data_IF_506706347746
#
_entry.id   IF_506706347746
#
_cell.length_a   1.000
_cell.length_b   1.000
_cell.length_c   1.000
_cell.angle_alpha   90.00
_cell.angle_beta   90.00
_cell.angle_gamma   90.00
#
_symmetry.space_group_name_H-M   'P 1'
#
loop_
_entity.id
_entity.type
_entity.pdbx_description
1 polymer ?
2 non-polymer ?
3 non-polymer ?
4 non-polymer ?
5 water ?
#
# COMPACT_ATOMS: atom_id res chain seq x y z
N UNK A 10 -5.53 23.09 -13.37
CA UNK A 10 -4.72 23.09 -14.61
C UNK A 10 -4.77 21.73 -15.34
N UNK A 11 -5.26 21.76 -16.56
CA UNK A 11 -5.02 20.67 -17.49
C UNK A 11 -3.67 20.93 -18.19
N UNK A 12 -2.94 19.89 -18.54
CA UNK A 12 -1.72 20.03 -19.36
C UNK A 12 -2.12 19.94 -20.82
N UNK A 13 -1.51 20.78 -21.68
CA UNK A 13 -1.95 20.73 -23.08
C UNK A 13 -1.60 19.38 -23.71
N UNK A 14 -2.54 18.86 -24.48
CA UNK A 14 -2.44 17.52 -25.06
C UNK A 14 -1.22 17.34 -25.99
N UNK A 15 -0.29 16.41 -25.64
CA UNK A 15 0.79 16.12 -26.60
C UNK A 15 0.26 15.67 -27.98
N UNK A 16 0.93 16.09 -29.07
CA UNK A 16 0.46 15.82 -30.44
C UNK A 16 0.28 14.36 -30.83
N UNK A 17 0.99 13.44 -30.18
CA UNK A 17 0.89 12.03 -30.51
C UNK A 17 -0.36 11.39 -29.91
N UNK A 18 -1.08 12.12 -29.07
CA UNK A 18 -2.21 11.55 -28.32
C UNK A 18 -3.53 11.91 -28.99
N UNK A 19 -4.28 10.90 -29.49
CA UNK A 19 -5.50 11.26 -30.20
C UNK A 19 -6.62 11.66 -29.25
N UNK A 20 -7.44 12.62 -29.67
CA UNK A 20 -8.51 13.19 -28.82
C UNK A 20 -9.44 12.15 -28.25
N UNK A 21 -9.68 11.08 -28.99
CA UNK A 21 -10.74 10.13 -28.59
C UNK A 21 -10.33 9.28 -27.37
N UNK A 22 -9.09 9.44 -26.92
CA UNK A 22 -8.59 8.66 -25.79
C UNK A 22 -8.51 9.47 -24.51
N UNK A 23 -8.92 10.73 -24.61
CA UNK A 23 -8.76 11.68 -23.55
C UNK A 23 -9.92 11.61 -22.57
N UNK A 24 -9.57 11.36 -21.33
CA UNK A 24 -10.51 11.26 -20.23
C UNK A 24 -9.76 11.86 -19.08
N UNK A 25 -10.15 13.07 -18.68
CA UNK A 25 -9.40 13.81 -17.67
C UNK A 25 -9.71 13.36 -16.25
N UNK A 26 -9.33 12.13 -15.96
CA UNK A 26 -9.40 11.60 -14.60
C UNK A 26 -8.28 12.20 -13.77
N UNK A 27 -8.62 12.70 -12.58
CA UNK A 27 -7.63 13.23 -11.66
C UNK A 27 -7.44 12.20 -10.56
N UNK A 28 -6.25 11.59 -10.48
CA UNK A 28 -6.02 10.55 -9.47
C UNK A 28 -5.97 11.05 -8.06
N UNK A 29 -5.71 12.34 -7.86
CA UNK A 29 -5.67 12.87 -6.50
C UNK A 29 -6.98 13.48 -6.08
N UNK A 30 -7.91 13.63 -7.02
CA UNK A 30 -9.22 14.20 -6.66
C UNK A 30 -10.33 13.74 -7.59
N UNK A 31 -10.60 12.43 -7.63
CA UNK A 31 -11.57 11.92 -8.61
C UNK A 31 -12.98 12.41 -8.34
N UNK A 32 -13.73 12.56 -9.44
CA UNK A 32 -15.08 13.14 -9.47
C UNK A 32 -16.03 12.54 -8.44
N UNK A 33 -15.96 11.23 -8.25
CA UNK A 33 -17.00 10.60 -7.48
C UNK A 33 -16.54 10.16 -6.10
N UNK A 34 -15.54 10.86 -5.57
CA UNK A 34 -14.89 10.52 -4.32
C UNK A 34 -15.87 10.28 -3.18
N UNK A 35 -16.87 11.16 -3.06
CA UNK A 35 -17.91 11.05 -2.03
C UNK A 35 -18.62 9.68 -2.04
N UNK A 36 -18.76 9.04 -3.21
CA UNK A 36 -19.33 7.69 -3.31
C UNK A 36 -18.39 6.53 -2.88
N UNK A 37 -17.16 6.83 -2.49
CA UNK A 37 -16.22 5.77 -2.20
C UNK A 37 -15.11 5.83 -3.24
N UNK A 38 -13.87 5.70 -2.78
CA UNK A 38 -12.73 5.87 -3.68
C UNK A 38 -12.62 4.76 -4.74
N UNK A 39 -12.77 3.49 -4.35
CA UNK A 39 -12.72 2.41 -5.34
C UNK A 39 -13.79 2.59 -6.41
N UNK A 40 -14.97 2.97 -5.97
CA UNK A 40 -16.08 3.32 -6.86
C UNK A 40 -15.71 4.49 -7.80
N UNK A 41 -15.04 5.49 -7.22
CA UNK A 41 -14.61 6.67 -7.96
C UNK A 41 -13.64 6.27 -9.05
N UNK A 42 -12.74 5.33 -8.75
CA UNK A 42 -11.80 4.85 -9.78
C UNK A 42 -12.49 3.95 -10.82
N UNK A 43 -13.49 3.19 -10.37
CA UNK A 43 -14.21 2.26 -11.25
C UNK A 43 -14.99 2.93 -12.41
N UNK A 44 -15.17 4.26 -12.37
CA UNK A 44 -15.72 4.96 -13.55
C UNK A 44 -14.84 4.78 -14.79
N UNK A 45 -13.55 4.48 -14.57
CA UNK A 45 -12.64 4.22 -15.67
C UNK A 45 -12.96 2.92 -16.38
N UNK A 46 -13.83 2.10 -15.80
CA UNK A 46 -14.15 0.82 -16.39
C UNK A 46 -15.58 0.78 -16.93
N UNK A 47 -16.19 1.95 -17.06
CA UNK A 47 -17.49 2.07 -17.72
C UNK A 47 -17.33 1.80 -19.22
N UNK A 48 -18.41 1.32 -19.84
CA UNK A 48 -18.32 0.74 -21.19
C UNK A 48 -17.87 1.72 -22.29
N UNK A 49 -18.08 3.01 -22.08
CA UNK A 49 -17.63 4.07 -22.98
C UNK A 49 -16.14 4.43 -22.81
N UNK A 50 -15.43 3.72 -21.93
CA UNK A 50 -14.05 4.10 -21.63
C UNK A 50 -13.10 3.05 -22.21
N UNK A 51 -12.21 3.45 -23.14
CA UNK A 51 -11.23 2.54 -23.73
C UNK A 51 -10.32 1.93 -22.64
N UNK A 52 -9.66 0.84 -22.98
CA UNK A 52 -8.72 0.11 -22.10
C UNK A 52 -7.50 0.97 -21.77
N UNK A 53 -7.20 1.93 -22.64
CA UNK A 53 -6.03 2.79 -22.41
C UNK A 53 -6.46 4.20 -22.77
N UNK A 54 -6.37 5.11 -21.80
CA UNK A 54 -6.79 6.53 -21.95
C UNK A 54 -5.67 7.50 -21.58
N UNK A 55 -5.83 8.74 -22.02
CA UNK A 55 -4.93 9.81 -21.60
C UNK A 55 -5.72 10.80 -20.81
N UNK A 56 -5.19 11.20 -19.66
CA UNK A 56 -5.74 12.32 -18.89
C UNK A 56 -4.78 13.49 -18.97
N UNK A 57 -5.34 14.69 -19.05
CA UNK A 57 -4.53 15.89 -19.01
C UNK A 57 -4.27 16.38 -17.58
N UNK A 58 -4.85 15.72 -16.57
CA UNK A 58 -4.57 16.08 -15.18
C UNK A 58 -3.16 15.73 -14.79
N UNK A 59 -2.66 16.45 -13.79
CA UNK A 59 -1.44 16.08 -13.09
C UNK A 59 -0.21 15.95 -14.00
N UNK A 60 -0.10 16.86 -14.97
CA UNK A 60 1.00 16.92 -15.95
C UNK A 60 0.68 16.16 -17.22
N UNK A 61 -0.38 15.33 -17.19
CA UNK A 61 -0.71 14.52 -18.36
C UNK A 61 0.01 13.16 -18.32
N UNK A 62 -0.75 12.08 -18.50
CA UNK A 62 -0.22 10.73 -18.43
C UNK A 62 -1.24 9.72 -18.90
N UNK A 63 -0.78 8.56 -19.33
CA UNK A 63 -1.73 7.48 -19.73
C UNK A 63 -2.28 6.83 -18.47
N UNK A 64 -3.44 6.15 -18.59
CA UNK A 64 -3.99 5.26 -17.55
C UNK A 64 -4.45 3.98 -18.24
N UNK A 65 -3.89 2.84 -17.84
CA UNK A 65 -4.44 1.52 -18.20
C UNK A 65 -5.60 1.16 -17.27
N UNK A 66 -6.75 0.80 -17.84
CA UNK A 66 -8.00 0.75 -17.07
C UNK A 66 -8.50 -0.66 -16.81
N UNK A 67 -7.85 -1.62 -17.44
CA UNK A 67 -8.27 -3.03 -17.41
C UNK A 67 -7.15 -3.90 -16.88
N UNK A 68 -7.50 -4.93 -16.10
CA UNK A 68 -6.53 -5.86 -15.50
C UNK A 68 -5.56 -6.48 -16.49
N UNK A 69 -6.03 -6.86 -17.66
CA UNK A 69 -5.16 -7.41 -18.69
C UNK A 69 -3.98 -6.49 -19.11
N UNK A 70 -4.26 -5.21 -19.40
CA UNK A 70 -3.22 -4.25 -19.74
C UNK A 70 -2.35 -3.89 -18.55
N UNK A 71 -2.97 -3.77 -17.39
CA UNK A 71 -2.20 -3.48 -16.18
C UNK A 71 -1.13 -4.55 -15.90
N UNK A 72 -1.57 -5.80 -15.95
CA UNK A 72 -0.67 -6.91 -15.74
C UNK A 72 0.45 -6.92 -16.81
N UNK A 73 0.05 -6.77 -18.06
CA UNK A 73 1.04 -6.84 -19.17
C UNK A 73 2.11 -5.78 -19.05
N UNK A 74 1.71 -4.55 -18.75
CA UNK A 74 2.71 -3.47 -18.61
C UNK A 74 3.61 -3.72 -17.42
N UNK A 75 3.05 -4.23 -16.33
CA UNK A 75 3.90 -4.56 -15.17
C UNK A 75 4.93 -5.67 -15.42
N UNK A 76 4.58 -6.61 -16.28
CA UNK A 76 5.53 -7.68 -16.70
C UNK A 76 6.62 -7.14 -17.61
N UNK A 77 6.28 -6.13 -18.42
CA UNK A 77 7.21 -5.70 -19.45
C UNK A 77 8.02 -4.49 -18.98
N UNK A 78 9.00 -4.74 -18.11
CA UNK A 78 9.85 -3.69 -17.56
C UNK A 78 10.82 -3.10 -18.60
N UNK A 79 11.04 -3.79 -19.71
CA UNK A 79 11.92 -3.25 -20.76
C UNK A 79 11.30 -2.05 -21.46
N UNK A 80 9.98 -2.04 -21.60
CA UNK A 80 9.30 -0.85 -22.10
C UNK A 80 8.78 0.06 -20.97
N UNK A 81 8.40 -0.51 -19.83
CA UNK A 81 7.75 0.27 -18.75
C UNK A 81 8.62 0.25 -17.53
N UNK A 82 9.43 1.28 -17.41
CA UNK A 82 10.49 1.36 -16.45
C UNK A 82 10.00 1.94 -15.12
N UNK A 83 10.56 1.47 -14.01
CA UNK A 83 10.24 2.04 -12.71
C UNK A 83 11.18 3.21 -12.30
N UNK A 84 12.03 3.66 -13.21
CA UNK A 84 12.89 4.83 -12.96
C UNK A 84 12.07 6.03 -12.46
N UNK A 85 10.89 6.24 -13.05
CA UNK A 85 9.99 7.31 -12.64
C UNK A 85 8.58 6.74 -12.33
N UNK A 86 8.38 6.22 -11.11
CA UNK A 86 7.16 5.45 -10.88
C UNK A 86 5.95 6.24 -10.39
N UNK A 87 6.10 7.54 -10.17
CA UNK A 87 5.03 8.31 -9.56
C UNK A 87 4.56 9.44 -10.46
N UNK A 88 3.26 9.65 -10.44
CA UNK A 88 2.63 10.81 -11.03
C UNK A 88 2.30 11.73 -9.85
N UNK A 89 2.66 13.02 -9.97
CA UNK A 89 3.26 13.66 -11.13
C UNK A 89 4.78 13.46 -11.22
N UNK A 90 5.32 13.78 -12.38
CA UNK A 90 6.70 13.47 -12.74
C UNK A 90 7.71 13.93 -11.71
N UNK A 91 7.52 15.13 -11.16
CA UNK A 91 8.48 15.68 -10.20
C UNK A 91 8.64 14.77 -8.97
N UNK A 92 7.54 14.19 -8.50
CA UNK A 92 7.59 13.21 -7.41
C UNK A 92 8.38 11.97 -7.85
N UNK A 93 7.99 11.43 -9.02
CA UNK A 93 8.63 10.24 -9.59
C UNK A 93 10.13 10.44 -9.71
N UNK A 94 10.53 11.62 -10.22
CA UNK A 94 11.95 11.97 -10.41
C UNK A 94 12.80 12.07 -9.11
N UNK A 95 12.24 12.64 -8.03
CA UNK A 95 12.98 12.78 -6.76
C UNK A 95 12.99 11.49 -5.91
N UNK A 96 12.21 10.50 -6.34
CA UNK A 96 12.04 9.24 -5.62
C UNK A 96 13.20 8.27 -5.90
N UNK A 97 13.90 7.88 -4.84
CA UNK A 97 15.12 7.08 -5.00
C UNK A 97 15.19 5.82 -4.09
N UNK A 98 14.12 5.51 -3.35
CA UNK A 98 14.12 4.30 -2.50
C UNK A 98 14.47 3.06 -3.30
N UNK A 99 15.07 2.07 -2.65
CA UNK A 99 15.44 0.83 -3.32
C UNK A 99 14.64 -0.29 -2.69
N UNK A 100 14.07 -1.21 -3.51
CA UNK A 100 14.24 -1.37 -4.97
C UNK A 100 13.22 -0.69 -5.88
N UNK A 101 12.29 0.09 -5.29
CA UNK A 101 11.10 0.58 -6.02
C UNK A 101 11.44 1.43 -7.26
N UNK A 102 12.59 2.07 -7.27
CA UNK A 102 12.94 2.86 -8.44
C UNK A 102 13.95 2.19 -9.36
N UNK A 103 14.26 0.92 -9.11
CA UNK A 103 15.20 0.15 -9.98
C UNK A 103 14.50 -0.84 -10.88
N UNK A 104 15.04 -1.02 -12.08
CA UNK A 104 14.55 -2.04 -13.00
C UNK A 104 15.37 -3.32 -12.85
N UNK A 105 14.80 -4.47 -13.25
CA UNK A 105 15.69 -5.60 -13.49
C UNK A 105 16.66 -5.20 -14.62
N UNK A 106 17.87 -5.74 -14.61
CA UNK A 106 18.36 -6.80 -13.71
C UNK A 106 19.02 -6.36 -12.37
N UNK A 107 19.44 -5.10 -12.24
CA UNK A 107 20.03 -4.60 -10.99
C UNK A 107 19.12 -4.78 -9.75
N UNK A 108 17.82 -4.51 -9.91
CA UNK A 108 16.83 -4.64 -8.82
C UNK A 108 16.83 -6.03 -8.16
N UNK A 109 17.18 -7.06 -8.93
CA UNK A 109 17.10 -8.44 -8.47
C UNK A 109 17.93 -8.73 -7.20
N UNK A 110 19.14 -8.18 -7.11
CA UNK A 110 19.97 -8.51 -5.93
C UNK A 110 19.47 -7.81 -4.68
N UNK A 111 19.05 -6.56 -4.86
CA UNK A 111 18.51 -5.74 -3.77
C UNK A 111 17.22 -6.37 -3.26
N UNK A 112 16.41 -6.85 -4.18
CA UNK A 112 15.15 -7.49 -3.79
C UNK A 112 15.38 -8.78 -2.96
N UNK A 113 16.35 -9.58 -3.35
CA UNK A 113 16.68 -10.81 -2.63
C UNK A 113 17.12 -10.47 -1.19
N UNK A 114 17.86 -9.38 -1.05
CA UNK A 114 18.34 -8.94 0.24
C UNK A 114 17.13 -8.51 1.09
N UNK A 115 16.33 -7.61 0.55
CA UNK A 115 15.13 -7.16 1.24
C UNK A 115 14.23 -8.37 1.56
N UNK A 116 14.15 -9.36 0.68
CA UNK A 116 13.31 -10.51 0.98
C UNK A 116 13.77 -11.25 2.25
N UNK A 117 15.07 -11.18 2.57
CA UNK A 117 15.59 -11.84 3.78
C UNK A 117 15.05 -11.22 5.06
N UNK A 118 14.63 -9.97 5.01
CA UNK A 118 14.21 -9.34 6.24
C UNK A 118 12.67 -9.36 6.44
N UNK A 119 11.90 -9.56 5.36
CA UNK A 119 10.40 -9.52 5.41
C UNK A 119 9.69 -10.72 4.78
N UNK A 120 10.46 -11.64 4.22
CA UNK A 120 9.93 -12.86 3.61
C UNK A 120 9.18 -13.80 4.54
N UNK A 121 8.55 -14.82 3.96
CA UNK A 121 7.72 -15.78 4.71
C UNK A 121 8.30 -16.39 6.02
N UNK A 122 9.58 -16.83 6.04
CA UNK A 122 10.10 -17.39 7.31
C UNK A 122 10.23 -16.39 8.45
N UNK A 123 10.54 -15.14 8.11
CA UNK A 123 10.51 -14.05 9.08
C UNK A 123 9.07 -13.82 9.59
N UNK A 124 8.10 -13.81 8.69
CA UNK A 124 6.71 -13.61 9.07
C UNK A 124 6.24 -14.74 10.00
N UNK A 125 6.47 -15.99 9.60
CA UNK A 125 6.10 -17.12 10.48
C UNK A 125 6.68 -16.92 11.88
N UNK A 126 7.93 -16.48 11.97
CA UNK A 126 8.54 -16.23 13.28
C UNK A 126 7.88 -15.10 14.07
N UNK A 127 7.47 -14.03 13.38
CA UNK A 127 6.91 -12.86 14.07
C UNK A 127 5.41 -12.96 14.41
N UNK A 128 4.71 -13.97 13.90
CA UNK A 128 3.26 -13.99 13.97
C UNK A 128 2.75 -13.78 15.39
N UNK A 129 3.30 -14.54 16.32
CA UNK A 129 2.90 -14.38 17.72
C UNK A 129 3.17 -13.00 18.35
N UNK A 130 4.31 -12.38 18.03
CA UNK A 130 4.56 -10.99 18.49
C UNK A 130 3.54 -10.01 17.88
N UNK A 131 3.14 -10.29 16.63
CA UNK A 131 2.13 -9.46 15.96
C UNK A 131 0.77 -9.57 16.69
N UNK A 132 0.41 -10.80 17.04
CA UNK A 132 -0.83 -11.06 17.80
C UNK A 132 -0.79 -10.37 19.15
N UNK A 133 0.35 -10.43 19.83
CA UNK A 133 0.49 -9.77 21.14
C UNK A 133 0.27 -8.24 21.05
N UNK A 134 0.84 -7.64 20.02
CA UNK A 134 0.66 -6.23 19.77
C UNK A 134 -0.81 -5.87 19.47
N UNK A 135 -1.41 -6.61 18.54
CA UNK A 135 -2.84 -6.41 18.21
C UNK A 135 -3.72 -6.53 19.46
N UNK A 136 -3.55 -7.61 20.21
CA UNK A 136 -4.32 -7.83 21.43
C UNK A 136 -4.17 -6.66 22.42
N UNK A 137 -2.93 -6.23 22.65
CA UNK A 137 -2.67 -5.10 23.55
C UNK A 137 -3.35 -3.82 23.09
N UNK A 138 -3.40 -3.57 21.78
CA UNK A 138 -4.05 -2.35 21.28
C UNK A 138 -5.56 -2.44 21.40
N UNK A 139 -6.11 -3.58 21.01
CA UNK A 139 -7.54 -3.78 21.10
C UNK A 139 -8.07 -3.72 22.56
N UNK A 140 -7.34 -4.33 23.47
CA UNK A 140 -7.76 -4.43 24.88
C UNK A 140 -7.75 -3.06 25.56
N UNK A 141 -6.93 -2.14 25.07
CA UNK A 141 -6.93 -0.79 25.59
C UNK A 141 -8.11 0.05 25.03
N UNK A 142 -8.62 -0.32 23.85
CA UNK A 142 -9.77 0.39 23.30
C UNK A 142 -11.09 -0.20 23.83
N UNK A 143 -11.10 -1.53 24.00
CA UNK A 143 -12.30 -2.31 24.26
C UNK A 143 -13.30 -1.67 25.26
N UNK A 144 -12.83 -1.26 26.46
CA UNK A 144 -13.77 -0.73 27.46
C UNK A 144 -14.27 0.66 27.14
N UNK A 145 -13.66 1.34 26.18
CA UNK A 145 -14.08 2.70 25.89
C UNK A 145 -15.41 2.73 25.20
N UNK A 146 -15.71 1.71 24.42
CA UNK A 146 -16.96 1.69 23.65
C UNK A 146 -16.90 2.55 22.41
N UNK A 147 -15.72 3.09 22.11
CA UNK A 147 -15.54 3.90 20.89
C UNK A 147 -14.05 4.10 20.58
N UNK A 148 -13.73 4.37 19.30
CA UNK A 148 -12.37 4.77 18.91
C UNK A 148 -12.44 5.46 17.56
N UNK A 149 -11.40 6.20 17.18
CA UNK A 149 -11.13 6.43 15.75
C UNK A 149 -10.17 5.32 15.33
N UNK A 150 -10.70 4.33 14.62
CA UNK A 150 -9.94 3.14 14.29
C UNK A 150 -8.63 3.48 13.57
N UNK A 151 -8.72 4.41 12.61
CA UNK A 151 -7.57 4.76 11.78
C UNK A 151 -6.46 5.28 12.69
N UNK A 152 -6.84 6.19 13.57
CA UNK A 152 -5.93 6.81 14.50
C UNK A 152 -5.50 5.90 15.70
N UNK A 153 -6.44 5.13 16.24
CA UNK A 153 -6.22 4.48 17.55
C UNK A 153 -5.72 3.05 17.44
N UNK A 154 -6.03 2.40 16.32
CA UNK A 154 -5.47 1.08 16.09
C UNK A 154 -4.59 1.02 14.86
N UNK A 155 -5.09 1.53 13.73
CA UNK A 155 -4.40 1.32 12.44
C UNK A 155 -3.02 1.99 12.35
N UNK A 156 -2.91 3.26 12.75
CA UNK A 156 -1.63 3.95 12.67
C UNK A 156 -0.52 3.39 13.59
N UNK A 157 -0.80 3.17 14.91
CA UNK A 157 0.21 2.57 15.82
C UNK A 157 0.68 1.15 15.49
N UNK A 158 -0.16 0.37 14.82
CA UNK A 158 0.12 -1.04 14.59
C UNK A 158 1.33 -1.34 13.65
N UNK A 159 1.28 -0.92 12.38
CA UNK A 159 2.43 -1.30 11.52
C UNK A 159 3.78 -0.64 11.92
N UNK A 160 3.75 0.60 12.42
CA UNK A 160 5.03 1.22 12.89
C UNK A 160 5.64 0.39 14.04
N UNK A 161 4.83 -0.12 14.97
CA UNK A 161 5.35 -0.98 16.04
C UNK A 161 5.92 -2.32 15.52
N UNK A 162 5.31 -2.85 14.48
CA UNK A 162 5.81 -4.07 13.84
C UNK A 162 7.15 -3.77 13.17
N UNK A 163 7.28 -2.60 12.54
CA UNK A 163 8.58 -2.21 11.99
C UNK A 163 9.69 -2.09 13.05
N UNK A 164 9.38 -1.50 14.19
CA UNK A 164 10.34 -1.46 15.33
C UNK A 164 10.79 -2.84 15.80
N UNK A 165 9.90 -3.80 15.83
CA UNK A 165 10.22 -5.16 16.25
C UNK A 165 11.13 -5.83 15.21
N UNK A 166 10.75 -5.69 13.93
CA UNK A 166 11.50 -6.21 12.79
C UNK A 166 12.91 -5.62 12.76
N UNK A 167 13.00 -4.30 12.95
CA UNK A 167 14.24 -3.56 12.80
C UNK A 167 15.04 -3.40 14.09
N UNK A 168 14.59 -4.09 15.14
CA UNK A 168 15.19 -4.04 16.49
C UNK A 168 15.44 -2.63 16.98
N UNK A 169 14.44 -1.76 16.83
CA UNK A 169 14.53 -0.36 17.29
C UNK A 169 13.68 -0.17 18.56
N UNK A 170 14.13 0.69 19.50
CA UNK A 170 13.36 0.80 20.78
C UNK A 170 12.08 1.64 20.65
N UNK A 171 11.06 1.28 21.42
CA UNK A 171 9.75 1.93 21.26
C UNK A 171 9.76 3.45 21.52
N UNK A 172 10.74 3.89 22.30
CA UNK A 172 11.01 5.30 22.55
C UNK A 172 11.06 6.16 21.30
N UNK A 173 11.42 5.56 20.15
CA UNK A 173 11.68 6.29 18.90
C UNK A 173 10.47 6.45 18.00
N UNK A 174 9.38 5.78 18.37
CA UNK A 174 8.18 5.77 17.56
C UNK A 174 7.63 7.15 17.18
N UNK A 175 7.37 8.04 18.19
CA UNK A 175 6.82 9.35 17.91
C UNK A 175 7.59 10.13 16.82
N UNK A 176 8.90 10.22 16.96
CA UNK A 176 9.73 10.93 16.00
C UNK A 176 9.66 10.28 14.61
N UNK A 177 9.79 8.94 14.58
CA UNK A 177 9.75 8.18 13.33
C UNK A 177 8.42 8.34 12.58
N UNK A 178 7.29 8.20 13.30
CA UNK A 178 5.92 8.45 12.79
C UNK A 178 5.77 9.83 12.20
N UNK A 179 6.32 10.81 12.91
CA UNK A 179 6.28 12.16 12.42
C UNK A 179 6.96 12.29 11.05
N UNK A 180 8.14 11.70 10.91
CA UNK A 180 8.95 11.85 9.67
C UNK A 180 8.29 11.16 8.50
N UNK A 181 7.74 9.97 8.74
CA UNK A 181 7.01 9.25 7.66
C UNK A 181 5.69 9.94 7.28
N UNK A 182 4.97 10.44 8.27
CA UNK A 182 3.79 11.29 8.02
C UNK A 182 4.13 12.47 7.10
N UNK A 183 5.29 13.09 7.29
CA UNK A 183 5.65 14.25 6.49
C UNK A 183 5.85 13.90 5.00
N UNK A 184 6.30 12.67 4.74
CA UNK A 184 6.55 12.19 3.37
C UNK A 184 5.24 11.93 2.62
N UNK A 185 4.23 11.45 3.34
CA UNK A 185 2.92 11.14 2.77
C UNK A 185 1.77 12.11 3.16
N UNK A 186 1.96 12.95 4.19
CA UNK A 186 0.95 13.98 4.61
C UNK A 186 1.61 15.16 5.32
N UNK A 187 2.34 16.02 4.58
CA UNK A 187 3.23 17.04 5.20
C UNK A 187 2.46 18.14 5.94
N UNK A 188 2.92 18.51 7.14
CA UNK A 188 2.24 19.61 7.88
C UNK A 188 2.86 20.95 7.53
N UNK A 189 4.04 20.88 6.91
CA UNK A 189 4.78 22.05 6.48
C UNK A 189 6.10 22.22 7.20
N UNK A 190 6.31 21.48 8.30
CA UNK A 190 7.54 21.62 9.12
C UNK A 190 8.78 21.26 8.30
N UNK A 191 8.59 20.31 7.38
CA UNK A 191 9.67 19.72 6.59
C UNK A 191 9.24 19.34 5.16
N UNK A 192 10.10 19.68 4.20
CA UNK A 192 9.97 19.15 2.84
C UNK A 192 10.21 17.64 2.85
N UNK A 193 9.92 16.98 1.72
CA UNK A 193 10.13 15.55 1.57
C UNK A 193 11.58 15.18 1.82
N UNK A 194 12.49 16.03 1.30
CA UNK A 194 13.93 15.77 1.32
C UNK A 194 14.50 15.94 2.74
N UNK A 195 13.91 16.87 3.49
CA UNK A 195 14.29 17.11 4.88
C UNK A 195 13.86 15.91 5.76
N UNK A 196 12.58 15.54 5.68
CA UNK A 196 12.06 14.29 6.26
C UNK A 196 12.91 13.07 5.84
N UNK A 197 13.19 12.95 4.55
CA UNK A 197 14.08 11.88 4.03
C UNK A 197 15.45 11.87 4.72
N UNK A 198 16.10 13.06 4.74
CA UNK A 198 17.42 13.20 5.35
C UNK A 198 17.42 12.95 6.84
N UNK A 199 16.39 13.45 7.54
CA UNK A 199 16.24 13.19 8.97
C UNK A 199 16.11 11.67 9.19
N UNK A 200 15.33 11.00 8.33
CA UNK A 200 15.27 9.55 8.39
C UNK A 200 16.69 8.94 8.27
N UNK A 201 17.45 9.45 7.29
CA UNK A 201 18.79 8.95 7.03
C UNK A 201 19.73 9.18 8.19
N UNK A 202 19.66 10.39 8.74
CA UNK A 202 20.38 10.73 9.95
C UNK A 202 20.04 9.78 11.08
N UNK A 203 18.78 9.30 11.10
CA UNK A 203 18.35 8.38 12.13
C UNK A 203 18.94 6.97 11.89
N UNK A 204 18.87 6.51 10.65
CA UNK A 204 19.26 5.13 10.30
C UNK A 204 20.77 4.94 10.12
N UNK A 205 21.41 5.89 9.46
CA UNK A 205 22.88 5.86 9.24
C UNK A 205 23.74 5.32 10.43
N UNK A 206 23.59 5.91 11.65
CA UNK A 206 24.38 5.49 12.81
C UNK A 206 24.07 4.05 13.28
N UNK A 207 22.80 3.65 13.20
CA UNK A 207 22.40 2.31 13.60
C UNK A 207 22.93 1.30 12.58
N UNK A 208 22.88 1.70 11.31
CA UNK A 208 23.50 0.90 10.23
C UNK A 208 25.02 0.67 10.49
N UNK A 209 25.76 1.74 10.77
CA UNK A 209 27.21 1.62 11.06
C UNK A 209 27.52 0.70 12.24
N UNK A 210 26.76 0.86 13.33
CA UNK A 210 26.93 0.02 14.52
C UNK A 210 26.59 -1.46 14.27
N UNK A 211 25.52 -1.70 13.50
CA UNK A 211 25.06 -3.07 13.25
C UNK A 211 25.91 -3.72 12.16
N UNK A 212 26.55 -2.89 11.33
CA UNK A 212 27.69 -3.35 10.50
C UNK A 212 28.80 -3.95 11.39
N UNK A 213 29.11 -3.27 12.50
CA UNK A 213 30.25 -3.63 13.38
C UNK A 213 29.90 -4.71 14.40
N UNK A 214 28.65 -4.67 14.88
CA UNK A 214 28.12 -5.66 15.83
C UNK A 214 26.72 -6.08 15.33
N UNK A 215 26.66 -7.11 14.47
CA UNK A 215 25.39 -7.58 13.88
C UNK A 215 24.36 -8.09 14.90
N UNK A 216 23.08 -7.85 14.61
CA UNK A 216 21.96 -8.53 15.27
C UNK A 216 21.29 -9.50 14.31
N UNK A 217 20.22 -10.16 14.72
CA UNK A 217 19.44 -10.98 13.78
C UNK A 217 18.29 -10.18 13.14
N UNK A 218 18.41 -8.85 13.17
CA UNK A 218 17.33 -7.91 12.79
C UNK A 218 17.51 -7.30 11.40
N UNK A 219 16.44 -6.74 10.87
CA UNK A 219 16.41 -6.21 9.51
C UNK A 219 17.51 -5.21 9.18
N UNK A 220 17.79 -4.27 10.09
CA UNK A 220 18.80 -3.25 9.77
C UNK A 220 20.19 -3.92 9.66
N UNK A 221 20.49 -4.84 10.57
CA UNK A 221 21.74 -5.61 10.53
C UNK A 221 21.84 -6.31 9.17
N UNK A 222 20.84 -7.12 8.85
CA UNK A 222 20.86 -7.92 7.63
C UNK A 222 21.14 -7.05 6.41
N UNK A 223 20.40 -5.96 6.27
CA UNK A 223 20.53 -5.07 5.10
C UNK A 223 21.91 -4.39 5.07
N UNK A 224 22.46 -4.13 6.25
CA UNK A 224 23.79 -3.53 6.38
C UNK A 224 24.95 -4.49 6.10
N UNK A 225 24.84 -5.74 6.55
CA UNK A 225 25.89 -6.73 6.31
C UNK A 225 25.72 -7.43 4.96
N UNK A 226 24.81 -6.92 4.15
CA UNK A 226 24.44 -7.60 2.92
C UNK A 226 25.44 -7.41 1.80
N UNK A 227 25.37 -8.31 0.82
CA UNK A 227 26.17 -8.19 -0.39
C UNK A 227 25.24 -8.11 -1.59
N UNK A 228 25.58 -7.22 -2.52
CA UNK A 228 24.87 -7.04 -3.79
C UNK A 228 25.86 -6.95 -4.95
N UNK A 229 25.59 -7.66 -6.06
CA UNK A 229 26.55 -7.73 -7.19
C UNK A 229 27.97 -8.20 -6.81
N UNK A 230 28.06 -9.12 -5.85
CA UNK A 230 29.35 -9.63 -5.35
C UNK A 230 30.19 -8.67 -4.53
N UNK A 231 29.64 -7.51 -4.21
CA UNK A 231 30.34 -6.55 -3.34
C UNK A 231 29.46 -6.12 -2.16
N UNK A 232 30.08 -5.54 -1.10
CA UNK A 232 29.32 -5.07 0.07
C UNK A 232 28.38 -3.91 -0.27
N UNK A 233 27.17 -3.97 0.28
CA UNK A 233 26.21 -2.88 0.07
C UNK A 233 26.82 -1.59 0.61
N UNK A 234 26.63 -0.49 -0.12
CA UNK A 234 27.06 0.81 0.39
C UNK A 234 26.10 1.37 1.44
N UNK A 235 26.58 2.41 2.11
CA UNK A 235 25.81 3.13 3.13
C UNK A 235 24.61 3.86 2.51
N UNK A 236 24.84 4.46 1.34
CA UNK A 236 23.78 5.07 0.57
C UNK A 236 22.73 4.03 0.18
N UNK A 237 23.16 2.82 -0.20
CA UNK A 237 22.21 1.75 -0.63
C UNK A 237 21.39 1.16 0.52
N UNK A 238 22.05 0.88 1.64
CA UNK A 238 21.37 0.36 2.82
C UNK A 238 20.33 1.36 3.37
N UNK A 239 20.66 2.65 3.43
CA UNK A 239 19.73 3.60 4.01
C UNK A 239 18.50 3.79 3.11
N UNK A 240 18.72 3.75 1.80
CA UNK A 240 17.66 3.87 0.81
C UNK A 240 16.76 2.62 0.77
N UNK A 241 17.32 1.46 1.10
CA UNK A 241 16.53 0.24 1.28
C UNK A 241 15.76 0.26 2.60
N UNK A 242 16.49 0.57 3.67
CA UNK A 242 15.89 0.64 5.00
C UNK A 242 14.76 1.67 4.98
N UNK A 243 14.95 2.77 4.26
CA UNK A 243 13.88 3.75 4.07
C UNK A 243 12.57 3.15 3.54
N UNK A 244 12.68 2.28 2.51
CA UNK A 244 11.51 1.72 1.84
C UNK A 244 10.88 0.71 2.76
N UNK A 245 11.71 -0.02 3.47
CA UNK A 245 11.19 -1.06 4.34
C UNK A 245 10.37 -0.42 5.45
N UNK A 246 10.77 0.78 5.84
CA UNK A 246 10.04 1.52 6.84
C UNK A 246 8.73 2.04 6.28
N UNK A 247 8.78 2.81 5.18
CA UNK A 247 7.57 3.48 4.71
C UNK A 247 6.60 2.56 3.93
N UNK A 248 7.14 1.49 3.33
CA UNK A 248 6.34 0.63 2.46
C UNK A 248 5.16 -0.04 3.15
N UNK A 249 5.34 -0.38 4.41
CA UNK A 249 4.28 -1.05 5.13
C UNK A 249 3.47 -0.22 6.11
N UNK A 250 3.52 1.11 5.99
CA UNK A 250 2.76 1.98 6.89
C UNK A 250 1.42 2.35 6.27
N UNK A 251 1.45 3.30 5.33
CA UNK A 251 0.21 3.85 4.75
C UNK A 251 -0.66 2.82 4.08
N UNK A 252 -0.06 1.91 3.31
CA UNK A 252 -0.81 0.73 2.76
C UNK A 252 -1.57 -0.06 3.84
N UNK A 253 -0.88 -0.47 4.90
CA UNK A 253 -1.54 -1.28 5.97
C UNK A 253 -2.60 -0.45 6.71
N UNK A 254 -2.25 0.80 7.05
CA UNK A 254 -3.14 1.68 7.83
C UNK A 254 -4.45 1.86 7.07
N UNK A 255 -4.34 2.18 5.78
CA UNK A 255 -5.51 2.54 4.99
C UNK A 255 -6.27 1.27 4.62
N UNK A 256 -5.56 0.19 4.34
CA UNK A 256 -6.25 -1.05 4.00
C UNK A 256 -7.06 -1.61 5.17
N UNK A 257 -6.42 -1.62 6.35
CA UNK A 257 -7.14 -2.00 7.57
C UNK A 257 -8.38 -1.15 7.80
N UNK A 258 -8.28 0.16 7.51
CA UNK A 258 -9.43 1.07 7.61
C UNK A 258 -10.58 0.79 6.61
N UNK A 259 -10.28 0.53 5.33
CA UNK A 259 -11.32 0.14 4.41
C UNK A 259 -12.04 -1.10 4.88
N UNK A 260 -11.26 -2.07 5.37
CA UNK A 260 -11.79 -3.34 5.84
C UNK A 260 -12.70 -3.21 7.05
N UNK A 261 -12.27 -2.43 8.03
CA UNK A 261 -13.08 -2.20 9.23
C UNK A 261 -14.35 -1.40 8.94
N UNK A 262 -14.24 -0.45 7.99
CA UNK A 262 -15.37 0.33 7.55
C UNK A 262 -16.44 -0.58 6.93
N UNK A 263 -16.03 -1.43 6.00
CA UNK A 263 -16.91 -2.45 5.44
C UNK A 263 -17.56 -3.34 6.50
N UNK A 264 -16.74 -3.88 7.39
CA UNK A 264 -17.32 -4.77 8.42
C UNK A 264 -18.27 -4.04 9.37
N UNK A 265 -18.02 -2.77 9.61
CA UNK A 265 -18.88 -1.98 10.49
C UNK A 265 -20.24 -1.78 9.84
N UNK A 266 -20.26 -1.70 8.51
CA UNK A 266 -21.46 -1.33 7.74
C UNK A 266 -22.18 -2.57 7.25
N UNK A 267 -21.57 -3.73 7.46
CA UNK A 267 -22.13 -4.97 6.99
C UNK A 267 -22.20 -6.06 8.06
N UNK A 268 -23.20 -5.97 8.94
CA UNK A 268 -23.43 -6.92 10.02
C UNK A 268 -23.41 -8.37 9.54
N UNK A 269 -23.95 -8.62 8.35
CA UNK A 269 -24.06 -9.99 7.84
C UNK A 269 -22.69 -10.57 7.48
N UNK A 270 -21.80 -9.73 6.96
CA UNK A 270 -20.42 -10.16 6.70
C UNK A 270 -19.64 -10.34 8.00
N UNK A 271 -19.84 -9.47 8.97
CA UNK A 271 -19.24 -9.67 10.30
C UNK A 271 -19.65 -10.98 10.95
N UNK A 272 -20.96 -11.25 10.91
CA UNK A 272 -21.53 -12.45 11.53
C UNK A 272 -20.94 -13.72 10.91
N UNK A 273 -20.72 -13.70 9.60
CA UNK A 273 -20.12 -14.82 8.89
C UNK A 273 -18.77 -15.16 9.49
N UNK A 274 -17.93 -14.13 9.67
CA UNK A 274 -16.59 -14.30 10.20
C UNK A 274 -16.57 -14.68 11.66
N UNK A 275 -17.54 -14.19 12.41
CA UNK A 275 -17.71 -14.54 13.82
C UNK A 275 -18.04 -16.05 13.94
N UNK A 276 -18.97 -16.51 13.11
CA UNK A 276 -19.46 -17.88 13.15
C UNK A 276 -18.49 -18.85 12.52
N UNK A 277 -17.73 -18.39 11.54
CA UNK A 277 -16.77 -19.24 10.86
C UNK A 277 -15.39 -18.56 10.79
N UNK A 278 -14.68 -18.50 11.93
CA UNK A 278 -13.41 -17.76 11.88
C UNK A 278 -12.37 -18.42 10.98
N UNK A 279 -12.61 -19.68 10.56
CA UNK A 279 -11.72 -20.36 9.61
C UNK A 279 -11.73 -19.74 8.22
N UNK A 280 -12.75 -18.94 7.92
CA UNK A 280 -12.90 -18.28 6.62
C UNK A 280 -12.17 -16.93 6.63
N UNK A 281 -11.60 -16.57 7.77
CA UNK A 281 -10.92 -15.27 7.86
C UNK A 281 -9.75 -15.11 6.86
N UNK A 282 -8.84 -16.13 6.72
CA UNK A 282 -7.85 -15.98 5.65
C UNK A 282 -8.43 -15.76 4.25
N UNK A 283 -9.51 -16.45 3.90
CA UNK A 283 -10.19 -16.20 2.59
C UNK A 283 -10.83 -14.81 2.55
N UNK A 284 -11.43 -14.40 3.68
CA UNK A 284 -12.04 -13.08 3.73
C UNK A 284 -11.00 -11.98 3.49
N UNK A 285 -9.81 -12.18 4.05
CA UNK A 285 -8.69 -11.26 3.86
C UNK A 285 -8.40 -11.04 2.36
N UNK A 286 -8.32 -12.14 1.62
CA UNK A 286 -8.02 -12.11 0.19
C UNK A 286 -9.10 -11.39 -0.61
N UNK A 287 -10.36 -11.65 -0.27
CA UNK A 287 -11.46 -10.98 -0.95
C UNK A 287 -11.56 -9.49 -0.58
N UNK A 288 -11.30 -9.13 0.66
CA UNK A 288 -11.15 -7.73 1.05
C UNK A 288 -10.00 -7.02 0.30
N UNK A 289 -8.86 -7.71 0.18
CA UNK A 289 -7.70 -7.17 -0.56
C UNK A 289 -8.05 -6.87 -2.03
N UNK A 290 -8.94 -7.68 -2.61
CA UNK A 290 -9.45 -7.40 -3.95
C UNK A 290 -10.39 -6.18 -3.97
N UNK A 291 -11.41 -6.23 -3.12
CA UNK A 291 -12.50 -5.24 -3.17
C UNK A 291 -12.04 -3.82 -2.75
N UNK A 292 -11.09 -3.81 -1.82
CA UNK A 292 -10.58 -2.55 -1.22
C UNK A 292 -9.11 -2.35 -1.49
N UNK A 293 -8.70 -2.82 -2.65
CA UNK A 293 -7.39 -2.54 -3.21
C UNK A 293 -7.22 -1.01 -3.29
N UNK A 294 -5.97 -0.54 -3.21
CA UNK A 294 -5.77 0.88 -2.91
C UNK A 294 -4.49 1.57 -3.44
N UNK A 295 -3.62 0.82 -4.09
CA UNK A 295 -2.37 1.39 -4.64
C UNK A 295 -2.55 1.69 -6.14
N UNK A 296 -1.99 2.82 -6.57
CA UNK A 296 -1.91 3.14 -8.00
C UNK A 296 -0.57 3.78 -8.28
N UNK A 297 0.39 2.97 -8.67
CA UNK A 297 1.58 3.58 -9.18
C UNK A 297 1.74 3.39 -10.68
N UNK A 298 2.93 3.62 -11.18
CA UNK A 298 3.07 3.57 -12.61
C UNK A 298 4.50 3.44 -13.06
N UNK A 299 4.68 3.78 -14.34
CA UNK A 299 5.93 3.55 -15.04
C UNK A 299 6.15 4.66 -16.06
N UNK A 300 7.35 4.67 -16.63
CA UNK A 300 7.71 5.59 -17.67
C UNK A 300 8.20 4.78 -18.87
N UNK A 301 7.82 5.24 -20.03
CA UNK A 301 8.22 4.58 -21.28
C UNK A 301 9.68 4.77 -21.60
N UNK A 302 10.38 3.67 -21.82
CA UNK A 302 11.80 3.71 -22.12
C UNK A 302 12.03 4.03 -23.61
N UNK A 303 10.99 3.88 -24.44
CA UNK A 303 11.11 4.11 -25.88
C UNK A 303 9.74 4.23 -26.47
N UNK A 304 9.65 4.71 -27.72
CA UNK A 304 8.40 4.68 -28.48
C UNK A 304 7.95 3.25 -28.56
N UNK A 305 6.64 3.02 -28.42
CA UNK A 305 6.11 1.67 -28.29
C UNK A 305 4.64 1.68 -28.63
N UNK A 306 4.24 0.78 -29.53
CA UNK A 306 2.82 0.63 -29.79
C UNK A 306 2.29 -0.48 -28.89
N UNK A 307 1.32 -0.14 -28.05
CA UNK A 307 0.80 -1.07 -27.05
C UNK A 307 -0.71 -1.10 -27.20
N UNK A 308 -1.24 -2.26 -27.57
CA UNK A 308 -2.69 -2.44 -27.75
C UNK A 308 -3.33 -1.38 -28.63
N UNK A 309 -2.73 -1.13 -29.79
CA UNK A 309 -3.28 -0.18 -30.76
C UNK A 309 -2.92 1.27 -30.51
N UNK A 310 -2.17 1.54 -29.44
CA UNK A 310 -1.97 2.94 -29.00
C UNK A 310 -0.49 3.26 -29.05
N UNK A 311 -0.18 4.36 -29.72
CA UNK A 311 1.17 4.87 -29.83
C UNK A 311 1.62 5.59 -28.55
N UNK A 312 2.55 4.96 -27.84
CA UNK A 312 3.13 5.55 -26.64
C UNK A 312 4.49 6.12 -27.01
N UNK A 313 4.87 7.26 -26.43
CA UNK A 313 6.13 7.91 -26.79
C UNK A 313 7.12 7.78 -25.65
N UNK A 314 8.40 7.55 -25.97
CA UNK A 314 9.48 7.54 -24.97
C UNK A 314 9.32 8.70 -24.02
N UNK A 315 9.43 8.40 -22.73
CA UNK A 315 9.28 9.40 -21.66
C UNK A 315 7.86 9.68 -21.18
N UNK A 316 6.84 9.20 -21.93
CA UNK A 316 5.45 9.32 -21.43
C UNK A 316 5.38 8.55 -20.10
N UNK A 317 4.65 9.06 -19.12
CA UNK A 317 4.32 8.30 -17.90
C UNK A 317 3.01 7.53 -18.09
N UNK A 318 2.90 6.36 -17.46
CA UNK A 318 1.65 5.60 -17.57
C UNK A 318 1.27 5.18 -16.17
N UNK A 319 0.07 5.55 -15.73
CA UNK A 319 -0.41 5.09 -14.45
C UNK A 319 -0.97 3.68 -14.66
N UNK A 320 -0.61 2.74 -13.79
CA UNK A 320 -1.07 1.34 -13.91
C UNK A 320 -1.70 0.92 -12.60
N UNK A 321 -2.99 1.28 -12.41
CA UNK A 321 -3.45 1.22 -11.03
C UNK A 321 -3.65 -0.24 -10.53
N UNK A 322 -2.78 -0.68 -9.62
CA UNK A 322 -2.96 -1.99 -9.04
C UNK A 322 -4.41 -2.20 -8.59
N UNK A 323 -5.01 -1.15 -8.06
CA UNK A 323 -6.37 -1.18 -7.57
C UNK A 323 -7.36 -1.72 -8.59
N UNK A 324 -7.18 -1.35 -9.86
CA UNK A 324 -8.22 -1.63 -10.86
C UNK A 324 -8.35 -3.06 -11.35
N UNK A 325 -7.27 -3.84 -11.29
CA UNK A 325 -7.28 -5.20 -11.85
C UNK A 325 -8.40 -6.06 -11.23
N UNK A 326 -8.50 -6.08 -9.90
CA UNK A 326 -9.49 -6.94 -9.22
C UNK A 326 -10.91 -6.41 -9.26
N UNK A 327 -11.06 -5.14 -9.64
CA UNK A 327 -12.37 -4.51 -9.74
C UNK A 327 -12.90 -4.63 -11.17
N UNK A 328 -12.04 -5.08 -12.08
CA UNK A 328 -12.37 -5.26 -13.48
C UNK A 328 -13.36 -6.44 -13.56
N UNK A 329 -14.56 -6.16 -14.05
CA UNK A 329 -15.59 -7.21 -14.22
C UNK A 329 -15.20 -8.32 -15.24
N UNK A 330 -14.25 -8.06 -16.14
CA UNK A 330 -13.60 -9.14 -16.91
C UNK A 330 -12.70 -10.11 -16.06
N UNK A 331 -12.32 -9.70 -14.85
CA UNK A 331 -11.47 -10.55 -13.98
C UNK A 331 -12.30 -11.21 -12.88
N UNK A 332 -13.25 -10.46 -12.31
CA UNK A 332 -14.13 -10.97 -11.27
C UNK A 332 -15.58 -10.53 -11.53
N UNK A 333 -16.47 -11.51 -11.63
CA UNK A 333 -17.91 -11.24 -11.75
C UNK A 333 -18.45 -10.51 -10.52
N UNK A 334 -19.34 -9.56 -10.79
CA UNK A 334 -19.96 -8.63 -9.82
C UNK A 334 -18.90 -8.01 -8.88
N UNK A 335 -17.91 -7.31 -9.47
CA UNK A 335 -16.67 -6.97 -8.72
C UNK A 335 -16.85 -6.13 -7.47
N UNK A 336 -17.93 -5.33 -7.41
CA UNK A 336 -18.22 -4.52 -6.20
C UNK A 336 -18.84 -5.31 -5.04
N UNK A 337 -19.32 -6.51 -5.33
CA UNK A 337 -19.94 -7.42 -4.36
C UNK A 337 -18.81 -8.09 -3.59
N UNK A 338 -18.93 -8.10 -2.26
CA UNK A 338 -18.00 -8.83 -1.41
C UNK A 338 -18.51 -10.25 -1.14
N UNK A 339 -17.78 -11.27 -1.59
CA UNK A 339 -18.15 -12.63 -1.24
C UNK A 339 -16.97 -13.42 -0.80
N UNK A 340 -16.97 -13.75 0.50
CA UNK A 340 -15.82 -14.36 1.11
C UNK A 340 -15.57 -15.78 0.61
N UNK A 341 -16.51 -16.34 -0.16
CA UNK A 341 -16.31 -17.68 -0.67
C UNK A 341 -16.01 -17.78 -2.18
N UNK A 342 -15.69 -16.63 -2.83
CA UNK A 342 -15.28 -16.63 -4.24
C UNK A 342 -14.27 -17.72 -4.44
N UNK A 343 -14.48 -18.53 -5.48
CA UNK A 343 -13.56 -19.61 -5.83
C UNK A 343 -12.21 -19.13 -6.35
N UNK A 344 -12.25 -18.02 -7.09
CA UNK A 344 -11.08 -17.49 -7.77
C UNK A 344 -10.99 -15.99 -7.45
N UNK A 345 -10.22 -15.61 -6.46
CA UNK A 345 -10.12 -14.19 -6.15
C UNK A 345 -8.98 -13.66 -7.01
N UNK A 346 -9.30 -12.93 -8.06
CA UNK A 346 -8.25 -12.40 -8.91
C UNK A 346 -7.95 -10.90 -8.63
N UNK A 347 -6.67 -10.54 -8.39
CA UNK A 347 -6.31 -9.14 -8.08
C UNK A 347 -4.83 -8.88 -8.29
N UNK A 348 -4.45 -7.60 -8.36
CA UNK A 348 -3.03 -7.23 -8.31
C UNK A 348 -2.80 -6.22 -7.19
N UNK A 349 -3.41 -6.49 -6.04
CA UNK A 349 -3.40 -5.56 -4.94
C UNK A 349 -1.98 -5.37 -4.43
N UNK A 350 -1.16 -6.43 -4.47
CA UNK A 350 0.25 -6.33 -4.06
C UNK A 350 1.17 -6.14 -5.24
N UNK A 351 0.62 -5.69 -6.35
CA UNK A 351 1.41 -5.50 -7.54
C UNK A 351 1.50 -6.71 -8.44
N UNK A 352 2.36 -6.63 -9.45
CA UNK A 352 2.54 -7.72 -10.40
C UNK A 352 3.91 -7.53 -11.06
N UNK A 353 4.55 -8.62 -11.41
CA UNK A 353 5.84 -8.55 -12.09
C UNK A 353 6.98 -8.48 -11.10
N UNK A 354 8.08 -7.90 -11.56
CA UNK A 354 9.34 -8.00 -10.83
C UNK A 354 9.33 -7.26 -9.48
N UNK A 355 8.48 -6.23 -9.37
CA UNK A 355 8.33 -5.51 -8.11
C UNK A 355 7.21 -5.99 -7.17
N UNK A 356 6.55 -7.12 -7.47
CA UNK A 356 5.51 -7.66 -6.57
C UNK A 356 5.89 -7.47 -5.08
N UNK A 357 4.95 -6.94 -4.31
CA UNK A 357 5.19 -6.58 -2.90
C UNK A 357 5.95 -7.64 -2.14
N UNK A 358 7.09 -7.24 -1.58
CA UNK A 358 7.89 -8.14 -0.75
C UNK A 358 7.30 -8.26 0.66
N UNK A 359 6.55 -7.23 1.08
CA UNK A 359 5.83 -7.27 2.37
C UNK A 359 4.48 -8.00 2.37
N UNK A 360 4.11 -8.63 1.27
CA UNK A 360 2.74 -9.18 1.15
C UNK A 360 2.43 -10.25 2.18
N UNK A 361 3.45 -11.01 2.62
CA UNK A 361 3.14 -12.07 3.59
C UNK A 361 3.00 -11.45 4.97
N UNK A 362 3.83 -10.46 5.26
CA UNK A 362 3.66 -9.74 6.51
C UNK A 362 2.32 -8.99 6.49
N UNK A 363 1.99 -8.35 5.38
CA UNK A 363 0.68 -7.61 5.35
C UNK A 363 -0.49 -8.56 5.62
N UNK A 364 -0.50 -9.72 4.97
CA UNK A 364 -1.62 -10.65 5.17
C UNK A 364 -1.73 -11.12 6.63
N UNK A 365 -0.59 -11.33 7.28
CA UNK A 365 -0.63 -11.72 8.70
C UNK A 365 -1.11 -10.57 9.60
N UNK A 366 -0.68 -9.35 9.30
CA UNK A 366 -1.22 -8.17 10.02
C UNK A 366 -2.74 -8.08 9.87
N UNK A 367 -3.23 -8.29 8.66
CA UNK A 367 -4.66 -8.20 8.39
C UNK A 367 -5.41 -9.32 9.10
N UNK A 368 -4.96 -10.56 8.90
CA UNK A 368 -5.66 -11.72 9.47
C UNK A 368 -5.68 -11.67 10.99
N UNK A 369 -4.52 -11.41 11.59
CA UNK A 369 -4.43 -11.28 13.05
C UNK A 369 -5.35 -10.18 13.58
N UNK A 370 -5.38 -9.03 12.89
CA UNK A 370 -6.25 -7.93 13.29
C UNK A 370 -7.72 -8.38 13.26
N UNK A 371 -8.18 -8.88 12.13
CA UNK A 371 -9.56 -9.31 12.04
C UNK A 371 -9.90 -10.39 13.06
N UNK A 372 -9.01 -11.38 13.24
CA UNK A 372 -9.29 -12.45 14.23
C UNK A 372 -9.36 -11.90 15.66
N UNK A 373 -8.40 -11.07 16.03
CA UNK A 373 -8.40 -10.50 17.38
C UNK A 373 -9.52 -9.51 17.63
N UNK A 374 -9.81 -8.64 16.66
CA UNK A 374 -10.91 -7.70 16.82
C UNK A 374 -12.25 -8.42 16.93
N UNK A 375 -12.51 -9.34 16.00
CA UNK A 375 -13.84 -9.97 15.96
C UNK A 375 -14.11 -10.87 17.17
N UNK A 376 -13.05 -11.36 17.82
CA UNK A 376 -13.25 -12.15 19.03
C UNK A 376 -13.41 -11.30 20.30
N UNK A 377 -12.86 -10.10 20.30
CA UNK A 377 -12.98 -9.20 21.47
C UNK A 377 -14.12 -8.20 21.36
N UNK A 378 -14.38 -7.70 20.15
CA UNK A 378 -15.40 -6.68 19.87
C UNK A 378 -16.20 -7.11 18.64
N UNK A 379 -16.97 -8.22 18.77
CA UNK A 379 -17.67 -8.78 17.59
C UNK A 379 -18.71 -7.84 16.99
N UNK A 380 -19.26 -6.98 17.82
CA UNK A 380 -20.37 -6.15 17.46
C UNK A 380 -19.95 -4.68 17.54
N UNK A 381 -19.86 -4.02 16.41
CA UNK A 381 -19.52 -2.59 16.36
C UNK A 381 -20.19 -1.99 15.17
N UNK A 382 -20.25 -0.65 15.14
CA UNK A 382 -20.87 0.12 14.08
C UNK A 382 -20.09 1.40 13.80
N UNK A 383 -20.40 2.04 12.68
CA UNK A 383 -19.97 3.42 12.43
C UNK A 383 -20.68 4.33 13.45
N UNK A 384 -19.93 5.21 14.12
CA UNK A 384 -20.50 6.18 15.09
C UNK A 384 -21.75 6.84 14.56
N UNK A 385 -22.81 6.93 15.39
CA UNK A 385 -24.05 7.59 14.98
C UNK A 385 -23.76 8.91 14.33
N UNK A 386 -24.27 9.13 13.12
CA UNK A 386 -24.16 10.41 12.43
C UNK A 386 -22.96 10.64 11.53
N UNK A 387 -21.91 9.84 11.74
CA UNK A 387 -20.67 10.01 10.98
C UNK A 387 -20.80 9.57 9.53
N UNK A 388 -20.18 10.34 8.64
CA UNK A 388 -20.08 9.99 7.24
C UNK A 388 -18.59 9.80 6.90
N UNK A 389 -18.23 8.56 6.60
CA UNK A 389 -16.83 8.25 6.34
C UNK A 389 -16.30 8.86 5.02
N UNK A 390 -15.14 9.50 5.10
CA UNK A 390 -14.58 10.19 3.95
C UNK A 390 -13.34 9.48 3.45
N UNK A 391 -13.26 9.30 2.14
CA UNK A 391 -12.10 8.64 1.54
C UNK A 391 -11.16 9.68 0.92
N UNK A 392 -9.91 9.30 0.74
CA UNK A 392 -8.92 10.09 0.02
C UNK A 392 -8.26 9.25 -1.08
N UNK A 393 -7.87 9.91 -2.17
CA UNK A 393 -7.36 9.26 -3.38
C UNK A 393 -5.90 9.71 -3.63
N UNK A 394 -5.05 8.78 -4.03
CA UNK A 394 -3.70 9.15 -4.44
C UNK A 394 -2.97 7.91 -4.91
N UNK A 395 -1.67 7.84 -4.56
CA UNK A 395 -0.87 6.69 -4.93
C UNK A 395 -1.28 5.56 -4.02
N UNK A 396 -1.49 5.90 -2.73
CA UNK A 396 -2.18 5.03 -1.81
C UNK A 396 -3.46 5.73 -1.40
N UNK A 397 -4.60 5.19 -1.85
CA UNK A 397 -5.90 5.74 -1.47
C UNK A 397 -6.23 5.32 -0.03
N UNK A 398 -7.13 6.05 0.65
CA UNK A 398 -7.43 5.64 2.02
C UNK A 398 -8.66 6.28 2.63
N UNK A 399 -8.66 6.28 3.95
CA UNK A 399 -9.82 6.64 4.79
C UNK A 399 -9.38 7.75 5.70
N UNK A 400 -10.07 8.89 5.64
CA UNK A 400 -9.66 10.08 6.43
C UNK A 400 -9.71 9.80 7.94
N UNK A 401 -10.78 9.13 8.35
CA UNK A 401 -11.07 8.85 9.76
C UNK A 401 -12.13 7.76 9.82
N UNK A 402 -12.07 6.93 10.85
CA UNK A 402 -13.06 5.85 11.03
C UNK A 402 -13.58 5.74 12.49
N UNK A 403 -14.49 6.64 12.85
CA UNK A 403 -15.04 6.56 14.21
C UNK A 403 -15.99 5.36 14.34
N UNK A 404 -15.62 4.46 15.25
CA UNK A 404 -16.40 3.26 15.52
C UNK A 404 -17.01 3.34 16.92
N UNK A 405 -18.19 2.73 17.07
CA UNK A 405 -18.84 2.57 18.38
C UNK A 405 -19.21 1.11 18.69
N UNK A 406 -19.17 0.76 19.97
CA UNK A 406 -19.69 -0.53 20.42
C UNK A 406 -20.19 -0.42 21.87
N UNK A 407 -21.03 -1.37 22.26
CA UNK A 407 -21.44 -1.51 23.65
C UNK A 407 -20.44 -2.42 24.34
N UNK A 408 -19.69 -1.89 25.33
CA UNK A 408 -18.64 -2.66 26.02
C UNK A 408 -19.11 -3.95 26.72
N UNK A 409 -20.39 -4.03 27.08
CA UNK A 409 -20.95 -5.24 27.68
C UNK A 409 -21.01 -6.41 26.67
N UNK A 410 -20.98 -6.10 25.37
CA UNK A 410 -20.99 -7.15 24.33
C UNK A 410 -19.56 -7.63 23.97
N UNK A 411 -18.55 -7.06 24.62
CA UNK A 411 -17.16 -7.38 24.33
C UNK A 411 -16.63 -8.41 25.31
N UNK A 412 -15.52 -9.05 24.94
CA UNK A 412 -14.88 -10.09 25.75
C UNK A 412 -13.44 -9.67 26.06
N UNK A 413 -13.12 -9.56 27.36
CA UNK A 413 -11.76 -9.21 27.81
C UNK A 413 -10.81 -10.40 27.86
X LIG B 1 6.17 -3.23 -3.28
X LIG B 1 1.45 -2.95 -2.13
X LIG B 1 2.46 -3.88 2.50
X LIG B 1 7.21 -3.66 1.50
X LIG B 1 4.79 -3.09 -3.41
X LIG B 1 4.03 -2.92 -4.65
X LIG B 1 2.73 -2.83 -4.30
X LIG B 1 2.62 -2.98 -2.87
X LIG B 1 1.56 -2.63 -5.28
X LIG B 1 4.57 -2.84 -6.09
X LIG B 1 4.86 -1.40 -6.45
X LIG B 1 5.36 -1.28 -7.88
X LIG B 1 5.79 -0.16 -8.25
X LIG B 1 5.32 -2.27 -8.66
X LIG B 1 1.30 -3.19 -0.79
X LIG B 1 0.04 -3.31 -0.07
X LIG B 1 0.33 -3.56 1.21
X LIG B 1 1.78 -3.62 1.33
X LIG B 1 -1.35 -3.15 -0.74
X LIG B 1 -0.61 -3.74 2.42
X LIG B 1 -1.98 -3.80 2.37
X LIG B 1 3.83 -3.91 2.65
X LIG B 1 4.54 -4.19 3.88
X LIG B 1 5.85 -4.09 3.62
X LIG B 1 6.01 -3.79 2.20
X LIG B 1 3.80 -4.49 5.20
X LIG B 1 7.02 -4.29 4.64
X LIG B 1 7.94 -3.35 4.69
X LIG B 1 7.38 -3.56 0.12
X LIG B 1 8.68 -3.47 -0.57
X LIG B 1 8.33 -3.32 -2.05
X LIG B 1 6.88 -3.33 -2.11
X LIG B 1 10.08 -3.50 0.11
X LIG B 1 9.21 -3.16 -3.31
X LIG B 1 9.52 -4.48 -4.00
X LIG B 1 10.48 -4.21 -5.13
X LIG B 1 11.20 -5.13 -5.55
X LIG B 1 10.51 -3.09 -5.67
X LIG B 1 3.89 -3.12 -2.37
X LIG B 1 2.34 -3.40 0.10
X LIG B 1 4.75 -3.73 1.65
X LIG B 1 6.36 -3.48 -0.82
X LIG B 1 4.30 -3.50 -0.37
X LIG C 1 13.43 8.49 -9.80
X LIG D 1 2.69 1.30 -2.21
X LIG D 1 3.92 0.49 -1.79
X LIG D 1 4.73 0.21 -3.04
X LIG D 1 4.75 1.33 -0.80
X LIG D 1 3.10 2.63 -2.86
X LIG D 1 3.95 2.34 -4.11
X LIG D 1 3.94 3.44 -1.87
X LIG D 1 5.18 1.50 -3.71
X LIG D 1 5.19 2.64 -1.45
X LIG D 1 6.03 2.28 -2.69
X LIG D 1 3.75 18.94 -6.70
X LIG D 1 3.92 18.14 -5.57
X LIG D 1 2.90 17.26 -5.19
X LIG D 1 2.57 18.87 -7.45
X LIG D 1 1.54 17.98 -7.07
X LIG D 1 1.71 17.17 -5.93
X LIG D 1 0.67 16.28 -5.54
X LIG D 1 -0.50 16.22 -6.30
X LIG D 1 -0.67 17.02 -7.42
X LIG D 1 0.35 17.89 -7.80
X LIG D 1 2.46 19.71 -8.59
X LIG D 1 1.82 21.01 -8.48
X LIG D 1 2.99 19.29 -9.88
X LIG D 1 6.77 4.62 -0.93
X LIG D 1 6.36 5.86 -0.81
X LIG D 1 5.23 6.54 -0.25
X LIG D 1 5.56 7.96 -0.69
X LIG D 1 5.04 8.27 -2.09
X LIG D 1 5.23 9.76 -2.41
X LIG D 1 3.90 10.48 -2.52
X LIG D 1 3.97 11.53 -3.63
X LIG D 1 3.36 12.84 -3.17
X LIG D 1 1.95 12.98 -3.74
X LIG D 1 1.84 14.15 -4.58
X LIG D 1 -0.48 14.76 -3.92
X LIG D 1 0.80 15.33 -4.25
X LIG D 1 1.26 16.09 -3.12
X LIG D 1 7.83 4.44 -1.46
X LIG D 1 5.98 3.43 -0.41
#
# INVERSE_FOLDING_TARGET
TTETIQSNANLAPLPPHVPEHLVFDFDMYNPSNLSAGVQEAWAVLQESNVPDLVWTRCNGGHWIATRGQLIREAYEDYRHFSSECPFIPREAGEAYDFIPTSMDPPEQRQFRALANQVVGMPVVDKLENRIQELACSLIESLRPQGQCNFTEDYAEPFPIRIFMLLAGLPEEDIPHLKYLTDQMTRPDGSMTFAEAKEALYDYLIPIIEQRRQKPGTDAISIVANGQVNGRPITSDEAKRMCGLLLVGGLDTVVNFLSFSMEFLAKSPEHRQELIERPERIPAACEELLRRFSLVADGRILTSDYEFHGVQLKKGDQILLPQMLSGLDERENAAPMHVDFSRQKVSHTTFGHGSHLCLGQHLARREIIVTLKEWLTRIPDFSIAPGAQIQHKSGIVSGVQALPLVWDPATTKAV
HEM CHA CHB CHC CHD C1A C2A C3A C4A CMA CAA CBA CGA O1A O2A C1B C2B C3B C4B CMB CAB CBB C1C C2C C3C C4C CMC CAC CBC C1D C2D C3D C4D CMD CAD CBD CGD O1D O2D NA NB NC ND FE
K K
SBF C1 C2 C3 C4 C5 C6 C7 C8 C9 C10 C11 C12 C13 C14 C15 C16 C17 C18 C19 C20 N21 C22 C23 C24 N25 C26 C27 C28 C29 C30 C31 C32 C33 N34 O35 S36 O37 O38 C39
#
